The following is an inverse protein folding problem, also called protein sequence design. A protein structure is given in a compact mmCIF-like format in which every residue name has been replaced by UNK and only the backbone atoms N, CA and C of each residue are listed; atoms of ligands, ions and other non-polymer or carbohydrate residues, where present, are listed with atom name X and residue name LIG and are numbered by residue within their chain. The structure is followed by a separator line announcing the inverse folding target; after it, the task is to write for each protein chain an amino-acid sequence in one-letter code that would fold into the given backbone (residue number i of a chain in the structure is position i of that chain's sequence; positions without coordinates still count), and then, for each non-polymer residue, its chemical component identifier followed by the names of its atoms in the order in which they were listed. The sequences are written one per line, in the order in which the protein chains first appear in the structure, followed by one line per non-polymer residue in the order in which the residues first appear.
data_IF_603456785056
#
_entry.id   IF_603456785056
#
_cell.length_a   1.000
_cell.length_b   1.000
_cell.length_c   1.000
_cell.angle_alpha   90.00
_cell.angle_beta   90.00
_cell.angle_gamma   90.00
#
_symmetry.space_group_name_H-M   'P 1'
#
loop_
_entity.id
_entity.type
_entity.pdbx_description
1 polymer ?
#
# COMPACT_ATOMS: atom_id res chain seq x y z
N UNK A 1 -29.97 -22.32 -23.29
CA UNK A 1 -30.68 -21.03 -22.20
C UNK A 1 -29.82 -20.26 -22.08
N UNK A 2 -30.27 -19.16 -22.61
CA UNK A 2 -29.24 -17.55 -22.23
C UNK A 2 -30.13 -17.06 -21.20
N UNK A 3 -30.04 -17.01 -19.89
CA UNK A 3 -30.58 -16.19 -18.55
C UNK A 3 -29.88 -14.78 -18.93
N UNK A 4 -30.58 -13.82 -18.73
CA UNK A 4 -30.04 -12.19 -18.77
C UNK A 4 -30.41 -11.93 -17.22
N UNK A 5 -29.53 -11.31 -16.63
CA UNK A 5 -30.32 -10.35 -15.23
C UNK A 5 -29.59 -9.28 -15.48
N UNK A 6 -30.56 -8.74 -15.29
CA UNK A 6 -30.08 -7.15 -15.17
C UNK A 6 -30.27 -6.49 -13.91
N UNK A 7 -28.88 -6.13 -12.99
CA UNK A 7 -29.46 -5.40 -11.75
C UNK A 7 -29.27 -3.72 -12.08
N UNK A 8 -29.70 -3.49 -10.93
CA UNK A 8 -29.84 -1.91 -11.10
C UNK A 8 -28.21 -1.21 -10.79
N UNK A 9 -27.26 -1.92 -10.67
CA UNK A 9 -25.84 -1.62 -10.69
C UNK A 9 -25.29 -1.58 -12.13
N UNK A 10 -25.75 -1.61 -13.34
CA UNK A 10 -25.19 -1.55 -14.60
C UNK A 10 -23.98 -3.03 -14.83
N UNK A 11 -23.96 -3.63 -14.35
CA UNK A 11 -23.12 -5.16 -14.41
C UNK A 11 -23.70 -5.88 -15.17
N UNK A 12 -23.15 -6.13 -16.20
CA UNK A 12 -24.10 -7.49 -17.38
C UNK A 12 -23.18 -8.53 -16.59
N UNK A 13 -24.07 -9.69 -16.33
CA UNK A 13 -23.73 -11.10 -15.63
C UNK A 13 -23.85 -11.84 -17.63
N UNK A 14 -22.94 -12.31 -18.08
CA UNK A 14 -23.36 -13.66 -18.65
C UNK A 14 -22.92 -14.63 -18.17
N UNK A 15 -23.93 -15.90 -18.05
CA UNK A 15 -23.94 -17.22 -17.50
C UNK A 15 -23.99 -18.43 -18.65
N UNK A 16 -22.84 -18.65 -18.75
CA UNK A 16 -23.16 -20.04 -20.22
C UNK A 16 -23.19 -21.37 -19.13
N UNK A 17 -24.29 -22.08 -19.15
CA UNK A 17 -24.80 -23.02 -18.47
C UNK A 17 -24.28 -24.39 -19.78
N UNK A 18 -23.06 -24.80 -19.24
CA UNK A 18 -22.72 -26.06 -19.92
C UNK A 18 -22.86 -27.17 -18.67
N UNK A 19 -23.45 -28.37 -19.12
CA UNK A 19 -23.72 -29.52 -18.02
C UNK A 19 -22.70 -30.14 -17.72
N UNK A 20 -22.69 -30.53 -16.09
CA UNK A 20 -21.61 -30.54 -15.23
C UNK A 20 -20.45 -30.22 -15.22
N UNK A 21 -20.31 -28.58 -15.42
CA UNK A 21 -19.20 -28.38 -14.98
C UNK A 21 -19.40 -27.11 -13.47
N UNK A 22 -18.69 -27.13 -12.55
CA UNK A 22 -18.86 -26.01 -11.38
C UNK A 22 -18.36 -24.48 -12.27
N UNK A 23 -19.52 -23.64 -12.42
CA UNK A 23 -19.67 -22.47 -12.55
C UNK A 23 -18.90 -21.80 -11.34
N UNK A 24 -17.07 -21.59 -12.08
CA UNK A 24 -16.24 -20.31 -11.55
C UNK A 24 -16.58 -19.26 -11.91
N UNK A 25 -16.72 -18.43 -11.01
CA UNK A 25 -17.98 -17.02 -11.64
C UNK A 25 -16.51 -16.40 -10.88
N UNK A 26 -15.13 -15.70 -12.37
CA UNK A 26 -14.42 -14.73 -12.14
C UNK A 26 -14.87 -13.37 -11.93
N UNK A 27 -15.80 -12.95 -10.95
CA UNK A 27 -15.88 -11.62 -11.15
C UNK A 27 -14.24 -10.68 -10.91
N UNK A 28 -13.77 -10.27 -12.27
CA UNK A 28 -12.83 -9.28 -12.40
C UNK A 28 -14.17 -8.07 -12.01
N UNK A 29 -13.87 -7.78 -10.84
CA UNK A 29 -14.17 -6.16 -10.53
C UNK A 29 -13.56 -5.61 -9.52
N UNK A 30 -12.94 -4.90 -10.41
CA UNK A 30 -12.27 -3.86 -10.05
C UNK A 30 -13.08 -2.34 -10.44
N UNK A 31 -14.25 -2.34 -9.56
CA UNK A 31 -15.37 -1.66 -9.69
C UNK A 31 -14.43 0.31 -9.12
N UNK A 32 -14.03 0.97 -10.07
CA UNK A 32 -14.21 2.32 -9.49
C UNK A 32 -14.65 2.57 -8.00
N UNK A 33 -14.09 2.69 -7.06
CA UNK A 33 -14.83 2.88 -6.07
C UNK A 33 -15.74 3.99 -5.60
N UNK A 34 -15.95 5.35 -6.73
CA UNK A 34 -16.68 6.43 -6.50
C UNK A 34 -17.35 6.85 -7.67
N UNK A 35 -16.85 6.39 -8.89
CA UNK A 35 -17.63 6.99 -9.95
C UNK A 35 -16.65 8.13 -10.29
N UNK A 36 -15.88 8.40 -9.66
CA UNK A 36 -15.40 10.13 -9.78
C UNK A 36 -13.95 9.13 -10.77
N UNK A 37 -13.26 10.41 -12.04
CA UNK A 37 -12.53 10.03 -12.38
C UNK A 37 -11.13 9.93 -11.17
N UNK A 38 -10.15 9.56 -11.78
CA UNK A 38 -8.92 9.68 -10.32
C UNK A 38 -7.94 10.53 -11.04
N UNK A 39 -7.19 11.63 -9.94
CA UNK A 39 -6.87 12.54 -9.65
C UNK A 39 -5.23 12.21 -10.06
N UNK A 40 -4.48 11.66 -11.26
CA UNK A 40 -3.32 11.50 -11.63
C UNK A 40 -2.19 12.20 -11.77
N UNK A 41 -2.67 13.46 -10.81
CA UNK A 41 -1.16 14.70 -10.98
C UNK A 41 -0.23 14.64 -10.59
N UNK A 42 -0.18 13.25 -9.45
CA UNK A 42 1.25 12.94 -8.65
C UNK A 42 1.58 11.25 -9.07
N UNK A 43 0.99 10.92 -9.61
CA UNK A 43 1.05 9.08 -10.59
C UNK A 43 1.68 8.90 -11.32
N UNK A 44 2.08 8.01 -11.42
CA UNK A 44 2.71 7.30 -12.62
C UNK A 44 2.09 5.87 -12.86
N UNK A 45 2.25 5.80 -14.43
CA UNK A 45 1.68 4.34 -14.93
C UNK A 45 2.93 3.36 -14.48
N UNK A 46 2.57 2.69 -13.72
CA UNK A 46 3.27 1.17 -14.12
C UNK A 46 2.40 0.03 -15.17
N UNK A 47 3.23 -0.29 -15.72
CA UNK A 47 2.60 -1.51 -16.41
C UNK A 47 2.72 -2.86 -15.94
N UNK A 48 1.73 -3.36 -16.87
CA UNK A 48 1.51 -4.85 -15.73
C UNK A 48 2.75 -5.74 -15.93
N UNK A 49 2.72 -6.77 -15.36
CA UNK A 49 3.65 -8.37 -15.76
C UNK A 49 3.54 -9.06 -14.48
N UNK A 50 4.33 -10.50 -14.97
CA UNK A 50 4.43 -11.33 -13.92
C UNK A 50 5.80 -10.97 -13.39
N UNK A 51 5.57 -11.05 -12.15
CA UNK A 51 7.01 -10.96 -11.24
C UNK A 51 6.72 -12.15 -9.47
N UNK A 52 8.20 -12.10 -9.56
CA UNK A 52 8.21 -12.91 -7.66
C UNK A 52 7.64 -11.71 -7.14
N UNK A 53 7.11 -12.23 -6.31
CA UNK A 53 6.58 -11.61 -5.16
C UNK A 53 6.74 -12.24 -3.77
N UNK A 54 7.46 -11.59 -2.61
CA UNK A 54 7.78 -11.94 -1.58
C UNK A 54 9.50 -12.52 -1.70
N UNK A 55 9.81 -13.75 -0.92
CA UNK A 55 11.11 -14.29 -0.54
C UNK A 55 11.25 -15.25 -0.33
N UNK A 56 12.04 -16.34 -1.08
CA UNK A 56 12.17 -17.59 -1.30
C UNK A 56 13.22 -17.89 -0.38
N UNK A 57 12.34 -19.30 0.61
CA UNK A 57 12.95 -19.05 1.76
C UNK A 57 14.34 -19.74 1.80
N UNK A 58 14.67 -19.79 0.68
CA UNK A 58 16.40 -20.85 0.31
C UNK A 58 17.21 -19.27 0.54
N UNK A 59 17.21 -17.84 0.43
CA UNK A 59 17.63 -16.79 0.41
C UNK A 59 18.24 -16.47 1.65
N UNK A 60 16.87 -16.66 3.22
CA UNK A 60 17.40 -16.29 4.42
C UNK A 60 18.41 -16.51 4.91
N UNK A 61 19.29 -17.79 4.77
CA UNK A 61 20.30 -17.94 5.54
C UNK A 61 21.68 -16.47 4.73
N UNK A 62 21.74 -16.83 3.47
CA UNK A 62 22.27 -15.39 2.69
C UNK A 62 22.06 -13.94 3.38
N UNK A 63 20.71 -13.23 4.23
CA UNK A 63 19.92 -12.38 4.69
C UNK A 63 20.55 -12.37 5.68
N UNK A 64 20.32 -13.22 6.78
CA UNK A 64 20.86 -13.74 8.31
C UNK A 64 22.23 -13.28 7.95
N UNK A 65 23.50 -13.32 6.98
CA UNK A 65 24.46 -13.28 7.31
C UNK A 65 24.47 -11.40 7.03
N UNK A 66 23.94 -11.61 5.83
CA UNK A 66 24.35 -9.84 5.27
C UNK A 66 23.84 -8.88 6.39
N UNK A 67 22.97 -9.18 7.09
CA UNK A 67 22.54 -8.19 8.13
C UNK A 67 22.88 -8.83 9.82
N UNK A 68 23.66 -9.82 9.86
CA UNK A 68 24.14 -9.91 11.17
C UNK A 68 23.14 -10.42 12.01
N UNK A 69 22.19 -11.07 10.89
CA UNK A 69 20.58 -11.38 12.28
C UNK A 69 20.27 -12.54 12.79
N UNK A 70 20.53 -13.52 13.73
CA UNK A 70 20.47 -14.66 13.89
C UNK A 70 19.11 -15.37 13.51
N UNK A 71 18.10 -14.44 14.11
CA UNK A 71 16.57 -14.65 13.85
C UNK A 71 16.04 -14.67 12.72
N UNK A 72 15.90 -15.90 12.09
CA UNK A 72 15.03 -16.62 10.81
C UNK A 72 13.96 -15.96 10.57
N UNK A 73 12.85 -15.87 11.65
CA UNK A 73 11.58 -15.58 11.67
C UNK A 73 11.11 -14.18 11.52
N UNK A 74 12.46 -13.42 11.62
CA UNK A 74 11.90 -11.69 10.41
C UNK A 74 12.27 -11.68 9.00
N UNK A 75 12.69 -13.11 8.67
CA UNK A 75 12.25 -13.43 7.31
C UNK A 75 11.30 -14.71 6.78
N UNK A 76 10.73 -15.04 7.72
CA UNK A 76 9.90 -16.01 7.52
C UNK A 76 8.69 -15.37 6.66
N UNK A 77 8.16 -14.48 7.46
CA UNK A 77 6.80 -13.68 7.55
C UNK A 77 7.19 -13.28 5.68
N UNK A 78 7.90 -13.39 5.15
CA UNK A 78 7.70 -12.46 3.66
C UNK A 78 8.04 -13.90 2.83
N UNK A 79 8.24 -15.25 3.12
CA UNK A 79 7.94 -16.51 2.45
C UNK A 79 6.60 -17.02 2.52
N UNK A 80 6.45 -18.03 1.50
CA UNK A 80 7.82 -18.27 0.40
C UNK A 80 7.39 -17.53 -0.92
N UNK A 81 7.83 -17.14 -1.61
CA UNK A 81 8.47 -15.86 -2.62
C UNK A 81 7.84 -17.18 -3.69
N UNK A 82 6.43 -16.33 -4.83
CA UNK A 82 5.03 -16.44 -5.41
C UNK A 82 5.29 -15.72 -6.90
N UNK A 83 4.63 -16.43 -7.57
CA UNK A 83 3.99 -15.67 -8.94
C UNK A 83 3.27 -14.53 -8.93
N UNK A 84 2.69 -13.69 -9.14
CA UNK A 84 1.61 -12.94 -9.37
C UNK A 84 1.60 -12.10 -10.49
N UNK A 85 0.62 -12.10 -11.23
CA UNK A 85 0.35 -11.26 -12.17
C UNK A 85 -0.37 -9.80 -12.52
N UNK A 86 0.39 -9.26 -12.52
CA UNK A 86 -0.79 -7.88 -11.82
C UNK A 86 -0.65 -7.31 -13.70
N UNK A 87 -1.94 -6.44 -13.60
CA UNK A 87 -2.76 -5.47 -14.69
C UNK A 87 -1.63 -4.35 -14.32
N UNK A 88 -1.70 -3.35 -15.55
CA UNK A 88 -1.31 -2.13 -15.49
C UNK A 88 -2.15 -1.02 -14.13
N UNK A 89 -1.58 -0.37 -13.33
CA UNK A 89 -2.23 0.47 -12.41
C UNK A 89 -1.45 1.46 -12.77
N UNK A 90 -2.17 2.88 -11.68
CA UNK A 90 -1.09 4.02 -11.52
C UNK A 90 -1.09 3.58 -9.84
N UNK A 91 0.10 4.57 -9.34
CA UNK A 91 0.67 4.51 -8.35
C UNK A 91 1.17 5.98 -7.82
N UNK A 92 1.06 6.90 -6.53
CA UNK A 92 1.60 7.85 -6.33
C UNK A 92 3.09 8.10 -6.41
N UNK A 93 3.31 9.19 -6.48
CA UNK A 93 4.80 9.10 -7.05
C UNK A 93 5.70 9.05 -5.72
N UNK A 94 4.76 9.70 -4.68
CA UNK A 94 5.08 9.78 -3.16
C UNK A 94 3.97 9.71 -2.33
N UNK A 95 4.49 9.47 -1.17
CA UNK A 95 3.20 9.56 0.33
C UNK A 95 2.74 10.73 -0.11
N UNK A 96 1.02 10.32 0.98
CA UNK A 96 0.23 11.43 0.95
C UNK A 96 0.54 12.57 1.68
N UNK A 97 0.50 13.86 1.26
CA UNK A 97 1.58 14.89 1.85
C UNK A 97 0.38 16.04 2.80
N UNK A 98 0.68 15.70 4.12
CA UNK A 98 0.20 17.54 5.01
C UNK A 98 -1.08 18.54 3.91
N UNK A 99 -0.15 19.26 3.05
CA UNK A 99 -0.85 20.02 2.58
C UNK A 99 -1.85 19.36 1.94
N UNK A 100 -1.98 18.61 1.37
CA UNK A 100 -3.03 17.72 0.65
C UNK A 100 -4.20 17.15 1.46
N UNK A 101 -3.75 16.11 2.65
CA UNK A 101 -4.80 15.69 3.29
C UNK A 101 -5.51 16.94 4.56
N UNK A 102 -5.23 18.03 4.17
CA UNK A 102 -5.50 18.86 4.95
C UNK A 102 -6.80 19.66 4.25
N UNK A 103 -6.37 19.34 2.73
CA UNK A 103 -7.44 20.01 1.53
C UNK A 103 -8.52 18.80 1.53
N UNK A 104 -8.03 17.28 1.69
CA UNK A 104 -9.22 16.56 2.58
C UNK A 104 -9.88 16.63 3.26
N UNK A 105 -9.61 16.79 4.85
CA UNK A 105 -10.47 16.74 5.95
C UNK A 105 -11.21 18.09 6.03
N UNK A 106 -11.04 18.94 5.06
CA UNK A 106 -11.30 20.61 5.43
C UNK A 106 -12.76 20.02 4.08
N UNK A 107 -12.88 19.45 3.01
CA UNK A 107 -13.78 19.18 2.56
C UNK A 107 -14.62 17.90 2.49
N UNK A 108 -14.10 17.17 3.64
CA UNK A 108 -14.74 15.56 4.50
C UNK A 108 -14.55 15.95 5.88
N UNK A 109 -15.52 16.63 6.35
CA UNK A 109 -15.42 17.47 8.04
C UNK A 109 -14.80 16.31 9.17
N UNK A 110 -16.41 14.85 8.81
CA UNK A 110 -16.03 13.67 9.56
C UNK A 110 -14.64 12.88 9.84
N UNK A 111 -13.60 13.30 8.91
CA UNK A 111 -12.33 13.30 8.98
C UNK A 111 -11.73 13.96 9.77
N UNK A 112 -11.99 15.51 10.33
CA UNK A 112 -11.12 16.26 11.01
C UNK A 112 -10.69 15.42 12.53
N UNK A 113 -9.46 16.07 13.22
CA UNK A 113 -9.26 15.33 14.39
C UNK A 113 -10.20 15.39 15.54
N UNK A 114 -10.92 16.01 15.61
CA UNK A 114 -11.99 16.77 16.38
C UNK A 114 -13.72 16.50 16.21
N UNK A 115 -13.81 15.51 14.88
CA UNK A 115 -15.08 15.14 14.53
C UNK A 115 -14.75 13.27 14.42
N UNK A 116 -13.45 12.95 14.20
CA UNK A 116 -13.75 11.87 13.40
C UNK A 116 -14.19 10.49 14.65
N UNK A 117 -14.67 9.53 14.01
CA UNK A 117 -15.58 8.91 15.34
C UNK A 117 -14.39 8.05 15.97
N UNK A 118 -14.72 7.63 17.75
CA UNK A 118 -13.79 6.77 18.14
C UNK A 118 -13.36 5.52 17.59
N UNK A 119 -14.31 4.78 17.06
CA UNK A 119 -14.28 3.20 16.49
C UNK A 119 -12.74 3.21 15.59
N UNK A 120 -12.33 4.32 14.85
CA UNK A 120 -11.57 5.19 13.83
C UNK A 120 -10.20 4.88 14.71
N UNK A 121 -9.89 5.33 15.56
CA UNK A 121 -8.37 5.54 15.84
C UNK A 121 -8.45 4.95 17.65
N UNK A 122 -7.03 5.20 17.71
CA UNK A 122 -6.16 4.66 19.16
C UNK A 122 -6.07 5.99 20.12
N UNK A 123 -6.99 7.12 19.81
CA UNK A 123 -6.66 8.41 20.17
C UNK A 123 -5.50 9.29 19.86
N UNK A 124 -4.45 8.82 18.86
CA UNK A 124 -3.24 9.60 18.55
C UNK A 124 -3.99 10.35 17.30
N UNK A 125 -5.21 10.17 16.68
CA UNK A 125 -5.11 10.54 15.14
C UNK A 125 -5.06 12.15 14.85
N UNK A 126 -4.25 12.32 13.96
CA UNK A 126 -3.32 13.95 13.85
C UNK A 126 -2.64 14.59 15.10
N UNK A 127 -2.17 13.84 15.97
CA UNK A 127 -1.80 14.22 17.39
C UNK A 127 -0.89 15.74 17.12
N UNK A 128 0.06 15.70 16.19
CA UNK A 128 0.73 16.53 15.68
C UNK A 128 0.20 17.70 15.15
N UNK A 129 -1.26 17.79 14.78
CA UNK A 129 -2.05 18.58 14.15
C UNK A 129 -2.84 19.74 15.28
N UNK A 130 -3.07 21.07 15.12
CA UNK A 130 -3.71 22.12 15.50
C UNK A 130 -5.04 22.10 14.80
N UNK A 131 -6.20 21.46 15.50
CA UNK A 131 -7.48 21.31 14.76
C UNK A 131 -7.05 20.87 13.41
N UNK A 132 -7.51 21.81 12.26
CA UNK A 132 -7.51 21.52 10.75
C UNK A 132 -5.82 21.74 10.24
N UNK A 133 -5.03 22.29 11.14
CA UNK A 133 -3.85 22.65 10.83
C UNK A 133 -2.70 21.94 10.88
N UNK A 134 -1.63 21.35 10.03
CA UNK A 134 -0.57 20.54 10.20
C UNK A 134 0.59 21.48 10.52
N UNK A 135 1.67 20.85 11.23
CA UNK A 135 2.60 21.83 11.90
C UNK A 135 3.30 23.01 10.87
N UNK A 136 3.67 23.68 11.15
CA UNK A 136 4.36 25.49 10.54
C UNK A 136 5.68 24.68 9.48
N UNK A 137 6.03 24.82 8.22
CA UNK A 137 6.96 24.11 7.52
C UNK A 137 6.81 23.07 7.11
N UNK A 138 5.66 22.00 6.83
CA UNK A 138 5.71 20.70 6.99
C UNK A 138 4.55 20.31 6.32
N UNK A 139 4.17 21.38 4.96
CA UNK A 139 3.66 21.12 3.86
C UNK A 139 3.50 19.85 2.68
N UNK A 140 4.84 19.92 2.91
CA UNK A 140 5.38 18.76 2.15
C UNK A 140 5.92 17.19 2.77
N UNK A 141 6.02 17.41 4.10
CA UNK A 141 6.32 16.28 4.69
C UNK A 141 5.36 15.22 4.61
N UNK A 142 5.22 13.96 4.69
CA UNK A 142 4.20 12.86 4.69
C UNK A 142 3.17 13.38 5.80
N UNK A 143 1.95 12.72 5.69
CA UNK A 143 1.04 12.77 6.84
C UNK A 143 1.24 11.93 7.36
N UNK A 144 1.19 11.78 8.62
CA UNK A 144 1.43 11.18 9.84
C UNK A 144 0.74 10.90 10.99
N UNK A 145 0.59 9.66 11.79
CA UNK A 145 -0.67 10.00 12.87
C UNK A 145 -1.86 9.62 12.25
N UNK A 146 -2.09 9.09 10.57
CA UNK A 146 -3.32 8.48 10.20
C UNK A 146 -3.29 7.34 10.45
N UNK A 147 -5.18 7.07 10.26
CA UNK A 147 -5.34 5.17 10.33
C UNK A 147 -5.58 4.72 8.63
N UNK A 148 -5.72 3.44 8.96
CA UNK A 148 -6.09 2.89 7.44
C UNK A 148 -7.26 3.79 7.13
N UNK A 149 -8.15 3.44 8.12
CA UNK A 149 -9.55 4.26 7.24
C UNK A 149 -9.46 5.20 6.83
N UNK A 150 -8.78 6.26 7.47
CA UNK A 150 -8.47 7.51 7.11
C UNK A 150 -7.65 7.91 5.95
N UNK A 151 -7.04 6.52 5.29
CA UNK A 151 -6.15 6.61 4.30
C UNK A 151 -7.12 6.33 2.98
N UNK A 152 -7.57 5.16 3.15
CA UNK A 152 -8.82 4.31 2.47
C UNK A 152 -9.95 6.16 2.07
N UNK A 153 -10.36 6.34 3.28
CA UNK A 153 -11.09 7.48 2.72
C UNK A 153 -10.58 8.67 1.51
N UNK A 154 -9.45 9.23 2.21
CA UNK A 154 -8.51 10.28 1.28
C UNK A 154 -8.41 9.21 -0.08
N UNK A 155 -7.82 8.50 -0.18
CA UNK A 155 -7.76 7.82 -1.67
C UNK A 155 -9.33 8.03 -2.48
N UNK A 156 -9.90 7.63 -1.69
CA UNK A 156 -11.35 7.50 -2.35
C UNK A 156 -11.64 8.72 -2.92
N UNK A 157 -11.73 9.87 -1.81
CA UNK A 157 -11.94 11.15 -2.20
C UNK A 157 -11.36 11.62 -3.38
N UNK A 158 -9.88 11.01 -4.00
CA UNK A 158 -9.41 11.04 -5.22
C UNK A 158 -9.43 10.56 -6.05
N UNK A 159 -10.88 9.37 -6.41
CA UNK A 159 -11.08 8.85 -7.08
C UNK A 159 -10.08 7.96 -7.07
N UNK A 160 -8.99 7.00 -6.12
CA UNK A 160 -8.13 6.22 -5.74
C UNK A 160 -8.59 5.29 -4.91
N UNK A 161 -7.49 4.32 -4.64
CA UNK A 161 -7.87 3.68 -3.68
C UNK A 161 -5.89 3.26 -2.88
N UNK A 162 -5.94 2.47 -1.56
CA UNK A 162 -4.60 2.21 -1.26
C UNK A 162 -4.13 1.23 -2.40
N UNK A 163 -3.03 0.61 -2.43
CA UNK A 163 -2.37 -0.01 -3.57
C UNK A 163 -2.61 -1.21 -2.71
N UNK A 164 -2.57 -2.37 -3.48
CA UNK A 164 -2.39 -3.53 -3.15
C UNK A 164 -0.67 -3.87 -2.48
N UNK A 165 -0.65 -5.14 -1.57
CA UNK A 165 0.62 -5.17 -1.54
C UNK A 165 1.59 -6.00 -2.56
N UNK A 166 0.69 -6.23 -3.44
CA UNK A 166 1.62 -7.00 -5.04
C UNK A 166 1.65 -5.75 -5.40
N UNK A 167 1.06 -4.99 -5.63
CA UNK A 167 1.08 -3.60 -6.31
C UNK A 167 2.13 -2.96 -5.67
N UNK A 168 1.99 -2.53 -4.69
CA UNK A 168 3.22 -1.69 -4.11
C UNK A 168 4.77 -2.39 -3.88
N UNK A 169 4.54 -3.81 -3.90
CA UNK A 169 6.51 -4.36 -3.61
C UNK A 169 6.71 -4.60 -5.41
N UNK A 170 5.50 -4.56 -6.64
CA UNK A 170 5.99 -4.45 -8.26
C UNK A 170 6.85 -2.92 -7.89
N UNK A 171 6.01 -2.09 -7.87
CA UNK A 171 6.12 -0.57 -7.70
C UNK A 171 7.64 -0.39 -6.77
N UNK A 172 7.73 -1.04 -6.12
CA UNK A 172 9.16 -0.67 -4.90
C UNK A 172 10.55 -1.17 -5.79
N UNK A 173 10.45 -2.37 -6.43
CA UNK A 173 11.03 -3.23 -7.32
C UNK A 173 11.85 -2.27 -8.52
N UNK A 174 11.12 -1.03 -9.01
CA UNK A 174 11.31 -0.12 -9.61
C UNK A 174 12.03 -0.65 -11.20
N UNK A 175 11.23 -2.29 -11.60
CA UNK A 175 12.08 -2.86 -12.75
C UNK A 175 13.43 -3.21 -12.37
N UNK A 176 13.47 -3.49 -10.72
CA UNK A 176 15.21 -4.40 -10.75
C UNK A 176 14.79 -5.66 -10.63
N UNK A 177 15.13 -6.77 -10.48
CA UNK A 177 14.89 -8.45 -10.44
C UNK A 177 15.57 -8.68 -9.54
N UNK A 178 15.58 -9.49 -8.08
CA UNK A 178 16.10 -9.84 -7.62
C UNK A 178 17.15 -9.40 -6.36
N UNK A 179 16.45 -7.83 -6.36
CA UNK A 179 17.52 -6.74 -5.63
C UNK A 179 16.66 -6.80 -4.26
N UNK A 180 17.42 -6.45 -3.60
CA UNK A 180 17.29 -6.12 -1.56
C UNK A 180 16.46 -4.63 -1.59
N UNK A 181 17.07 -3.97 -1.84
CA UNK A 181 16.09 -2.87 -1.87
C UNK A 181 16.16 -1.90 -3.08
N UNK A 182 14.91 -0.99 -3.32
CA UNK A 182 14.37 -0.23 -4.53
C UNK A 182 15.62 0.28 -5.03
N UNK A 183 17.16 0.26 -4.50
CA UNK A 183 17.98 0.88 -5.28
C UNK A 183 18.72 -0.25 -5.54
N UNK A 184 18.86 -1.46 -5.49
CA UNK A 184 20.19 -2.58 -5.27
C UNK A 184 20.04 -3.41 -3.85
N UNK A 185 21.43 -3.76 -4.52
CA UNK A 185 21.94 -4.68 -3.20
C UNK A 185 22.87 -3.84 -2.15
N UNK A 186 22.98 -2.38 -2.46
CA UNK A 186 23.99 -1.84 -1.24
C UNK A 186 23.63 -1.53 -0.50
N UNK A 187 24.13 -1.79 0.92
CA UNK A 187 23.48 -1.24 2.40
C UNK A 187 22.85 -0.20 2.43
N UNK A 188 21.86 0.71 3.28
CA UNK A 188 21.09 1.53 3.11
C UNK A 188 22.41 2.64 4.23
N UNK A 189 22.35 3.80 3.33
CA UNK A 189 22.77 5.05 4.13
C UNK A 189 22.64 6.52 3.88
N UNK A 190 22.76 7.14 4.69
CA UNK A 190 21.83 8.87 4.88
C UNK A 190 22.20 9.78 3.82
N UNK A 191 22.75 8.95 2.49
CA UNK A 191 22.72 9.43 1.34
C UNK A 191 21.06 8.84 0.25
N UNK A 192 20.95 8.09 0.73
CA UNK A 192 20.09 7.04 -0.07
C UNK A 192 18.46 6.96 0.33
N UNK A 193 18.81 7.03 1.89
CA UNK A 193 17.12 7.36 2.12
C UNK A 193 17.24 7.62 3.89
N UNK A 194 16.14 7.85 4.47
CA UNK A 194 15.98 8.15 6.10
C UNK A 194 15.35 7.00 6.82
N UNK A 195 16.68 6.51 7.48
CA UNK A 195 16.12 5.67 8.11
C UNK A 195 16.79 5.66 9.91
N UNK A 196 16.65 4.74 10.36
CA UNK A 196 17.16 4.71 12.00
C UNK A 196 18.83 5.56 11.90
N UNK A 197 19.29 5.00 11.22
CA UNK A 197 20.99 5.70 10.90
C UNK A 197 20.91 6.74 10.24
N UNK A 198 19.97 7.49 9.78
CA UNK A 198 20.43 8.64 8.91
C UNK A 198 20.56 10.28 9.74
N UNK A 199 19.70 9.95 11.21
CA UNK A 199 20.55 11.29 11.64
C UNK A 199 19.09 11.81 11.89
N UNK A 200 17.94 12.02 11.15
CA UNK A 200 17.03 12.63 11.11
C UNK A 200 16.11 12.29 12.39
N UNK A 201 15.60 11.51 12.68
CA UNK A 201 14.95 10.53 14.35
C UNK A 201 13.66 11.23 13.76
N UNK A 202 13.20 11.78 12.39
CA UNK A 202 11.67 12.18 12.04
C UNK A 202 11.84 12.05 10.70
N UNK A 203 10.33 11.92 10.59
CA UNK A 203 9.59 11.94 8.74
C UNK A 203 10.37 13.53 8.13
N UNK A 204 11.25 13.56 7.14
CA UNK A 204 11.40 14.25 6.45
C UNK A 204 10.24 14.81 5.11
N UNK A 205 10.62 16.13 4.57
CA UNK A 205 10.22 15.89 3.50
C UNK A 205 10.03 15.52 2.03
N UNK A 206 8.81 14.79 1.38
CA UNK A 206 9.01 13.53 0.29
C UNK A 206 9.94 14.36 -0.57
N UNK A 207 10.40 13.36 -1.56
CA UNK A 207 11.56 13.31 -2.52
C UNK A 207 12.98 14.06 -1.83
N UNK A 208 13.13 13.63 -0.87
CA UNK A 208 14.29 14.13 -0.26
C UNK A 208 15.66 13.60 -1.02
N UNK A 209 14.91 12.33 -1.60
CA UNK A 209 16.21 11.12 -2.08
C UNK A 209 15.63 10.78 -3.28
N UNK A 210 16.57 9.95 -4.15
CA UNK A 210 16.40 9.77 -5.65
C UNK A 210 15.41 9.06 -5.55
N UNK A 211 14.09 9.40 -6.78
CA UNK A 211 13.62 7.51 -7.29
C UNK A 211 14.18 6.59 -7.24
N UNK A 212 13.45 5.73 -7.31
CA UNK A 212 13.61 4.06 -8.34
C UNK A 212 13.37 3.93 -9.72
N UNK A 213 13.47 3.35 -10.79
CA UNK A 213 13.75 3.15 -11.97
C UNK A 213 12.51 3.28 -12.50
N UNK A 214 11.28 3.26 -11.55
CA UNK A 214 9.73 3.56 -12.27
C UNK A 214 9.55 5.44 -11.28
N UNK A 215 10.39 5.99 -11.20
CA UNK A 215 10.40 6.94 -10.72
C UNK A 215 9.49 7.64 -9.84
N UNK A 216 9.23 6.38 -8.71
CA UNK A 216 8.89 6.77 -7.13
C UNK A 216 10.16 6.81 -6.28
N UNK A 217 9.31 7.92 -5.29
CA UNK A 217 10.35 8.21 -4.21
C UNK A 217 10.16 7.35 -2.61
N UNK A 218 10.79 7.30 -1.81
CA UNK A 218 10.65 7.10 -0.98
C UNK A 218 10.16 5.74 -0.55
N UNK A 219 10.17 5.03 -1.51
CA UNK A 219 9.81 3.12 -1.59
C UNK A 219 10.35 2.61 -0.66
N UNK A 220 11.57 3.10 0.32
CA UNK A 220 11.82 2.43 1.59
C UNK A 220 12.33 3.41 2.53
N UNK A 221 12.02 3.36 4.12
CA UNK A 221 12.45 4.44 4.61
C UNK A 221 11.27 5.69 4.89
N UNK A 222 11.90 6.88 4.95
CA UNK A 222 10.41 7.66 5.78
C UNK A 222 9.55 7.41 6.10
N UNK A 223 8.84 6.75 5.78
CA UNK A 223 7.28 6.60 6.55
C UNK A 223 6.54 5.16 6.34
N UNK A 224 6.06 4.20 7.20
CA UNK A 224 5.20 3.17 6.96
C UNK A 224 4.30 3.21 6.46
N UNK A 225 4.18 2.37 5.11
CA UNK A 225 2.98 2.73 4.16
C UNK A 225 1.86 1.66 4.68
N UNK A 226 0.35 2.24 5.06
CA UNK A 226 -0.56 1.18 5.31
C UNK A 226 -1.24 0.99 3.21
N UNK A 227 -1.19 -0.33 3.33
CA UNK A 227 -1.84 -0.92 1.92
C UNK A 227 -3.26 -1.13 2.01
N UNK A 228 -3.62 -2.20 1.09
CA UNK A 228 -5.06 -2.10 1.56
C UNK A 228 -5.38 -3.94 1.80
N UNK A 229 -4.32 -4.58 1.93
CA UNK A 229 -4.47 -6.21 1.63
C UNK A 229 -4.39 -6.22 4.03
N UNK A 230 -5.40 -7.31 3.84
CA UNK A 230 -5.38 -7.98 5.39
C UNK A 230 -3.96 -8.70 5.38
N UNK A 231 -4.11 -8.71 6.85
CA UNK A 231 -2.50 -9.06 7.15
C UNK A 231 -2.34 -10.66 7.26
N UNK A 232 -1.46 -11.64 5.84
CA UNK A 232 -2.30 -13.10 5.38
C UNK A 232 -0.39 -13.74 5.62
N UNK A 233 -0.56 -15.30 5.95
CA UNK A 233 0.51 -15.72 4.93
C UNK A 233 0.47 -15.74 3.82
N UNK A 234 1.54 -15.92 3.24
CA UNK A 234 1.58 -16.03 1.73
C UNK A 234 1.09 -17.06 0.98
N UNK A 235 0.08 -17.44 -0.03
CA UNK A 235 -0.08 -18.62 -0.43
C UNK A 235 1.46 -19.81 -0.63
N UNK A 236 0.88 -20.42 -0.50
CA UNK A 236 1.84 -21.56 -0.42
C UNK A 236 1.77 -22.07 -2.15
N UNK A 237 0.54 -22.85 -2.15
CA UNK A 237 0.02 -23.04 -4.02
C UNK A 237 0.65 -22.46 -5.16
N UNK A 238 1.38 -22.90 -6.27
CA UNK A 238 2.34 -22.35 -6.63
C UNK A 238 1.46 -21.66 -7.93
N UNK A 239 0.53 -21.51 -8.42
CA UNK A 239 -0.61 -20.74 -9.28
C UNK A 239 -0.43 -19.33 -9.08
N UNK A 240 0.02 -18.87 -10.13
CA UNK A 240 -0.08 -17.39 -10.14
C UNK A 240 -1.02 -16.39 -10.32
N UNK A 241 -1.26 -15.22 -9.10
CA UNK A 241 -2.76 -15.28 -8.64
C UNK A 241 -2.64 -13.80 -9.55
N UNK A 242 -3.46 -13.45 -10.27
CA UNK A 242 -3.90 -12.58 -10.91
C UNK A 242 -4.68 -11.01 -10.23
N UNK A 243 -3.97 -9.74 -9.48
CA UNK A 243 -4.10 -8.52 -9.02
C UNK A 243 -4.93 -9.25 -7.94
N UNK A 244 -3.64 -9.84 -7.44
CA UNK A 244 -4.39 -10.34 -5.77
C UNK A 244 -4.32 -9.63 -4.37
N UNK A 245 -5.55 -9.27 -3.85
CA UNK A 245 -5.81 -8.63 -2.55
C UNK A 245 -6.39 -9.61 -1.73
N UNK A 246 -5.33 -9.32 -0.44
CA UNK A 246 -5.50 -10.82 1.05
C UNK A 246 -7.19 -9.49 1.63
N UNK A 247 -7.80 -10.32 2.24
CA UNK A 247 -9.40 -10.07 2.60
C UNK A 247 -10.45 -9.18 1.76
N UNK A 248 -10.10 -9.19 0.00
CA UNK A 248 -11.38 -9.29 -0.41
C UNK A 248 -11.35 -7.63 -1.08
N UNK A 249 -12.45 -6.99 -1.81
CA UNK A 249 -12.64 -5.99 -2.64
C UNK A 249 -12.85 -4.87 -1.47
N UNK A 250 -12.13 -4.33 -0.73
CA UNK A 250 -12.78 -3.53 0.16
C UNK A 250 -12.35 -1.95 -0.81
N UNK A 251 -12.04 -1.90 -1.78
CA UNK A 251 -12.29 -0.83 -2.72
C UNK A 251 -13.50 -0.04 -3.02
N UNK A 252 -15.03 -1.06 -2.51
CA UNK A 252 -15.99 0.14 -2.89
C UNK A 252 -16.96 0.13 -2.11
N UNK A 253 -17.82 1.61 -2.02
CA UNK A 253 -18.37 2.04 -0.96
C UNK A 253 -17.56 2.30 0.42
N UNK A 254 -18.36 2.32 1.03
CA UNK A 254 -18.09 2.24 2.51
C UNK A 254 -17.88 0.80 3.49
N UNK A 255 -17.65 0.01 2.68
CA UNK A 255 -17.38 -2.00 3.11
C UNK A 255 -15.77 -1.07 4.19
N UNK A 256 -14.94 -0.57 3.96
CA UNK A 256 -13.56 -0.34 4.73
C UNK A 256 -14.08 -0.04 6.21
N UNK A 257 -15.62 0.94 6.07
CA UNK A 257 -15.30 0.68 7.76
C UNK A 257 -15.41 0.08 8.70
N UNK A 258 -16.31 -0.51 7.89
CA UNK A 258 -16.51 -2.26 9.31
C UNK A 258 -15.08 -2.97 9.43
N UNK A 259 -14.35 -2.39 8.76
CA UNK A 259 -12.71 -3.22 9.20
C UNK A 259 -11.97 -3.22 10.32
N UNK A 260 -12.11 -4.47 10.74
CA UNK A 260 -10.97 -4.52 12.28
C UNK A 260 -9.60 -5.39 12.06
N UNK A 261 -9.50 -6.17 11.16
CA UNK A 261 -8.51 -6.97 10.91
C UNK A 261 -7.30 -6.37 10.45
N UNK A 262 -6.01 -6.64 10.90
CA UNK A 262 -4.88 -6.07 10.94
C UNK A 262 -4.48 -5.71 9.46
N UNK A 263 -3.96 -4.71 9.04
CA UNK A 263 -3.80 -4.17 7.57
C UNK A 263 -2.12 -4.35 7.35
N UNK A 264 -1.50 -4.81 6.76
CA UNK A 264 -0.52 -5.12 6.11
C UNK A 264 0.46 -3.18 5.84
N UNK A 265 1.87 -3.59 6.71
CA UNK A 265 2.01 -2.48 6.33
C UNK A 265 3.54 -2.83 5.54
N UNK A 266 3.93 -1.39 4.44
CA UNK A 266 5.29 -1.69 4.00
C UNK A 266 5.80 -0.70 3.98
N UNK A 267 7.52 -0.86 3.51
CA UNK A 267 8.84 0.17 3.26
C UNK A 267 9.82 0.79 4.41
N UNK A 268 9.55 -0.11 5.84
CA UNK A 268 10.08 0.48 6.87
C UNK A 268 9.48 2.52 6.77
N UNK A 269 10.27 3.21 7.89
CA UNK A 269 10.58 4.42 8.58
C UNK A 269 11.66 4.61 8.45
N UNK A 270 11.59 6.05 9.48
CA UNK A 270 12.94 6.99 9.55
C UNK A 270 13.67 6.25 11.07
N UNK A 271 12.77 5.46 11.76
CA UNK A 271 13.30 4.28 12.88
C UNK A 271 13.42 3.43 12.83
N UNK A 272 13.00 2.90 11.49
CA UNK A 272 13.40 1.29 11.05
C UNK A 272 15.17 0.99 11.01
N UNK A 273 15.00 -0.17 11.05
CA UNK A 273 16.52 -0.82 10.76
C UNK A 273 16.93 -1.38 9.67
N UNK A 274 18.00 -1.68 8.74
CA UNK A 274 18.06 -2.42 7.33
C UNK A 274 17.59 -3.11 6.69
N UNK A 275 16.74 -3.98 7.82
CA UNK A 275 15.90 -5.41 7.50
C UNK A 275 14.61 -4.69 6.99
N UNK A 276 14.35 -3.92 7.61
CA UNK A 276 12.98 -3.36 7.67
C UNK A 276 12.85 -2.54 6.20
N UNK A 277 13.59 -2.30 5.72
CA UNK A 277 13.89 -1.33 4.03
C UNK A 277 13.80 -2.28 3.18
N UNK A 278 13.96 -3.67 3.49
CA UNK A 278 14.07 -4.80 2.09
C UNK A 278 12.57 -4.83 1.40
N UNK A 279 12.71 -4.53 -0.08
CA UNK A 279 11.16 -4.92 -0.73
C UNK A 279 10.61 -5.35 0.03
N UNK A 280 10.78 -6.93 0.62
CA UNK A 280 10.18 -8.27 0.60
C UNK A 280 9.40 -7.41 2.36
N UNK A 281 10.19 -6.90 3.00
CA UNK A 281 9.96 -6.83 4.23
C UNK A 281 8.26 -6.14 4.48
N UNK A 282 7.54 -7.11 5.10
CA UNK A 282 6.42 -6.72 5.86
C UNK A 282 6.14 -6.50 7.29
N UNK A 283 5.31 -5.72 7.55
CA UNK A 283 5.11 -5.59 9.20
C UNK A 283 3.23 -5.13 8.82
N UNK A 284 2.57 -5.42 9.95
CA UNK A 284 0.99 -4.60 10.09
C UNK A 284 0.20 -4.33 11.54
N UNK A 285 -0.31 -3.36 11.06
CA UNK A 285 -1.04 -2.54 12.13
C UNK A 285 -2.43 -2.84 12.20
N UNK A 286 -2.94 -2.58 13.60
CA UNK A 286 -4.40 -2.54 13.73
C UNK A 286 -5.20 -1.22 12.75
N UNK A 287 -5.99 -1.89 11.96
CA UNK A 287 -6.66 -0.17 11.16
C UNK A 287 -7.06 1.24 11.51
N UNK A 288 -6.68 0.84 13.08
CA UNK A 288 -7.23 2.23 14.44
C UNK A 288 -5.96 2.73 14.47
N UNK A 289 -4.79 2.04 14.37
CA UNK A 289 -3.20 2.56 14.39
C UNK A 289 -3.34 3.58 13.83
N UNK A 290 -2.66 4.62 14.95
CA UNK A 290 -2.06 6.20 14.24
C UNK A 290 -0.58 6.21 15.07
N UNK A 291 0.07 5.96 13.89
CA UNK A 291 1.88 6.64 14.61
C UNK A 291 2.06 8.02 13.97
N UNK A 292 3.60 7.99 14.06
CA UNK A 292 4.31 9.33 13.82
C UNK A 292 5.22 8.94 13.10
N UNK A 293 5.17 7.75 12.64
CA UNK A 293 6.55 7.01 11.21
C UNK A 293 5.45 5.92 10.37
N UNK A 294 3.86 6.32 10.55
CA UNK A 294 3.26 5.60 9.00
C UNK A 294 2.23 6.39 8.78
N UNK A 295 2.35 6.52 7.65
CA UNK A 295 1.35 7.23 6.26
C UNK A 295 0.90 5.80 5.38
N UNK A 296 0.35 7.11 4.35
CA UNK A 296 0.26 5.77 3.12
C UNK A 296 0.48 6.70 1.86
N UNK A 297 0.56 5.88 0.37
CA UNK A 297 0.06 6.45 -1.28
C UNK A 297 -1.09 5.99 -1.60
N UNK A 298 -1.57 6.31 -2.80
CA UNK A 298 -2.78 5.85 -3.11
C UNK A 298 -2.14 5.40 -4.20
N UNK A 299 -3.27 4.29 -5.34
CA UNK A 299 -3.17 3.47 -6.29
C UNK A 299 -4.45 3.61 -7.09
N UNK A 300 -4.69 3.40 -8.68
CA UNK A 300 -5.54 3.45 -9.15
C UNK A 300 -5.45 2.39 -10.00
N UNK A 301 -6.55 1.75 -10.31
CA UNK A 301 -6.46 0.76 -11.61
C UNK A 301 -6.23 1.89 -12.76
N UNK A 302 -5.97 1.11 -13.68
CA UNK A 302 -5.56 1.49 -15.05
C UNK A 302 -6.94 0.87 -16.19
N UNK A 303 -7.63 1.86 -16.66
CA UNK A 303 -8.90 1.28 -17.70
C UNK A 303 -7.79 0.37 -19.04
N UNK A 304 -8.73 -1.02 -19.06
CA UNK A 304 -8.05 -2.09 -19.56
C UNK A 304 -8.77 -0.73 -21.47
N UNK A 305 -7.69 -0.69 -22.25
CA UNK A 305 -7.76 -0.27 -23.47
C UNK A 305 -8.16 -1.32 -24.69
#
# INVERSE_FOLDING_TARGET
MQLRVETNLGVVMTAILCGSCAVILTVSAFAQASGRKPNLKNSVLIKGATFQMGLERSAIPHLQSKFKIARAELFEEQTPGHQVKLNSFYIDKTEAVNADFQKFIRSNPEWRKDKIAAEYHNGKYLQQWNGDKYPAGQANFPVVFVTWHSAVAYCQSQGKRLPTEAEWEYAARGGLIGKTFPWGDEMPDKARVNYGESGFNAAIAVRSYPANGYGLFDMAGNVWEYIADEWQTYPIDGAAQLDPVAGGDLFVGESYRSVKTRRVLRGGSYGAGPVNLLITYRDSHLPTNAGDHVGFRCAATAERK
#
